data_IF_478434719920
#
_entry.id   IF_478434719920
#
_cell.length_a   1.000
_cell.length_b   1.000
_cell.length_c   1.000
_cell.angle_alpha   90.00
_cell.angle_beta   90.00
_cell.angle_gamma   90.00
#
_symmetry.space_group_name_H-M   'P 1'
#
loop_
_entity.id
_entity.type
_entity.pdbx_description
1 polymer ?
#
# COMPACT_ATOMS: atom_id res chain seq x y z
N UNK A 1 -7.64 -5.81 14.06
CA UNK A 1 -7.56 -5.22 13.41
C UNK A 1 -8.59 -3.77 13.40
N UNK A 2 -8.13 -2.62 14.06
CA UNK A 2 -8.49 -1.59 14.89
C UNK A 2 -8.83 -0.65 14.06
N UNK A 3 -10.06 0.00 13.51
CA UNK A 3 -10.76 1.45 12.60
C UNK A 3 -9.83 2.26 12.96
N UNK A 4 -9.04 3.43 12.63
CA UNK A 4 -8.66 4.32 13.05
C UNK A 4 -9.41 5.54 13.94
N UNK A 5 -10.79 6.05 13.16
CA UNK A 5 -11.41 6.36 14.27
C UNK A 5 -12.36 5.88 15.32
N UNK A 6 -11.69 4.50 15.35
CA UNK A 6 -11.84 4.06 17.33
C UNK A 6 -10.92 4.44 18.23
N UNK A 7 -9.83 5.17 17.29
CA UNK A 7 -8.66 5.74 18.65
C UNK A 7 -8.49 7.43 18.82
N UNK A 8 -8.76 7.61 16.97
CA UNK A 8 -8.55 9.38 16.75
C UNK A 8 -9.55 10.19 16.00
N UNK A 9 -9.73 11.40 15.79
CA UNK A 9 -10.54 12.01 15.01
C UNK A 9 -10.14 12.32 14.00
N UNK A 10 -10.97 11.48 13.17
CA UNK A 10 -10.84 11.86 11.45
C UNK A 10 -10.92 13.55 11.09
N UNK A 11 -11.59 13.72 11.63
CA UNK A 11 -12.07 15.48 11.63
C UNK A 11 -10.58 16.32 11.73
N UNK A 12 -10.05 16.10 12.69
CA UNK A 12 -8.60 16.44 13.19
C UNK A 12 -7.27 16.27 12.24
N UNK A 13 -7.48 15.26 11.48
CA UNK A 13 -6.67 14.84 10.34
C UNK A 13 -6.89 15.52 9.19
N UNK A 14 -8.51 15.47 8.73
CA UNK A 14 -8.90 16.42 7.76
C UNK A 14 -8.53 18.02 8.01
N UNK A 15 -7.86 18.56 8.98
CA UNK A 15 -7.21 19.99 8.65
C UNK A 15 -5.82 19.84 8.11
N UNK A 16 -5.04 18.68 8.21
CA UNK A 16 -3.92 18.40 7.76
C UNK A 16 -3.22 18.10 6.27
N UNK A 17 -4.01 17.41 5.94
CA UNK A 17 -4.54 16.65 4.90
C UNK A 17 -5.59 15.51 4.41
N UNK A 18 -5.92 15.69 3.03
CA UNK A 18 -6.85 15.17 2.47
C UNK A 18 -6.75 13.66 2.75
N UNK A 19 -7.42 12.87 3.80
CA UNK A 19 -8.48 11.89 4.18
C UNK A 19 -9.11 10.97 4.10
N UNK A 20 -9.28 10.15 4.16
CA UNK A 20 -10.80 8.91 3.63
C UNK A 20 -10.74 7.67 4.83
N UNK A 21 -12.14 7.42 5.44
CA UNK A 21 -11.68 6.16 6.36
C UNK A 21 -11.42 4.85 5.67
N UNK A 22 -11.05 3.92 6.02
CA UNK A 22 -10.81 2.24 5.50
C UNK A 22 -12.07 2.01 4.96
N UNK A 23 -13.22 2.11 6.13
CA UNK A 23 -14.49 1.89 5.23
C UNK A 23 -15.57 2.58 4.51
N UNK A 24 -14.76 3.78 4.25
CA UNK A 24 -15.41 4.78 3.00
C UNK A 24 -14.51 4.56 1.73
N UNK A 25 -13.22 3.97 1.95
CA UNK A 25 -12.44 3.43 0.81
C UNK A 25 -12.45 2.33 0.43
N UNK A 26 -13.04 1.10 1.17
CA UNK A 26 -12.69 0.07 0.27
C UNK A 26 -15.05 -0.36 0.00
N UNK A 27 -15.63 0.34 0.60
CA UNK A 27 -16.80 0.42 0.77
C UNK A 27 -17.60 0.95 -1.24
N UNK A 28 -16.63 2.76 -0.73
CA UNK A 28 -17.26 3.86 -2.27
C UNK A 28 -16.40 3.90 -3.09
N UNK A 29 -14.79 4.04 -3.13
CA UNK A 29 -13.64 3.74 -3.92
C UNK A 29 -12.85 2.83 -4.09
N UNK A 30 -12.83 2.27 -3.59
CA UNK A 30 -12.11 0.06 -3.64
C UNK A 30 -12.62 0.13 -5.13
N UNK A 31 -14.25 -0.44 -5.34
CA UNK A 31 -14.75 -1.23 -6.20
C UNK A 31 -14.57 -0.28 -8.07
N UNK A 32 -14.89 0.98 -7.95
CA UNK A 32 -14.80 1.66 -8.88
C UNK A 32 -13.47 2.23 -9.44
N UNK A 33 -12.33 2.51 -8.29
CA UNK A 33 -11.10 2.89 -8.96
C UNK A 33 -10.00 1.93 -9.10
N UNK A 34 -10.01 1.26 -7.75
CA UNK A 34 -8.71 0.09 -7.33
C UNK A 34 -9.75 -1.41 -7.57
N UNK A 35 -9.71 -1.96 -8.64
CA UNK A 35 -10.45 -2.86 -9.03
C UNK A 35 -9.75 -4.58 -9.11
N UNK A 36 -9.79 -5.45 -8.41
CA UNK A 36 -8.79 -6.80 -8.01
C UNK A 36 -7.83 -6.31 -9.29
N UNK A 37 -8.05 -6.76 -10.51
CA UNK A 37 -6.88 -6.74 -11.26
C UNK A 37 -5.86 -5.91 -11.39
N UNK A 38 -6.34 -4.78 -10.92
CA UNK A 38 -5.27 -3.90 -10.96
C UNK A 38 -4.26 -2.93 -9.60
N UNK A 39 -4.60 -4.23 -8.62
CA UNK A 39 -4.23 -3.95 -7.40
C UNK A 39 -2.98 -4.13 -7.41
N UNK A 40 -2.06 -2.85 -7.40
CA UNK A 40 -0.38 -3.26 -7.09
C UNK A 40 0.17 -3.19 -6.10
N UNK A 41 0.70 -3.66 -5.53
CA UNK A 41 1.62 -3.95 -4.11
C UNK A 41 2.97 -3.13 -4.44
N UNK A 42 3.19 -1.95 -3.48
CA UNK A 42 4.49 -1.17 -4.15
C UNK A 42 5.65 -1.47 -2.90
N UNK A 43 6.48 -2.05 -3.18
CA UNK A 43 7.70 -2.18 -2.38
C UNK A 43 8.96 -1.51 -3.18
N UNK A 44 10.17 -2.01 -2.04
CA UNK A 44 11.12 -1.13 -2.26
C UNK A 44 11.90 -1.84 -3.93
N UNK A 45 12.72 -3.23 -3.46
CA UNK A 45 12.93 -3.82 -4.79
C UNK A 45 12.54 -5.61 -4.34
N UNK A 46 12.44 -6.35 -5.35
CA UNK A 46 12.04 -7.37 -4.99
C UNK A 46 12.78 -8.39 -3.79
N UNK A 47 12.09 -9.28 -3.20
CA UNK A 47 12.47 -10.21 -2.01
C UNK A 47 12.02 -11.70 -2.67
N UNK A 48 12.93 -12.66 -2.07
CA UNK A 48 12.61 -13.91 -2.19
C UNK A 48 11.43 -14.20 -1.06
N UNK A 49 10.94 -15.37 -1.18
CA UNK A 49 9.62 -15.67 -0.24
C UNK A 49 10.58 -16.27 0.89
N UNK A 50 10.03 -15.99 2.30
CA UNK A 50 10.62 -16.88 3.51
C UNK A 50 9.66 -18.09 3.92
N UNK A 51 8.29 -18.49 3.26
CA UNK A 51 7.67 -19.16 3.35
C UNK A 51 7.60 -20.04 2.75
N UNK A 52 7.92 -19.94 1.12
CA UNK A 52 7.58 -20.61 -0.11
C UNK A 52 9.05 -20.40 -0.84
N UNK A 53 9.48 -21.41 -0.98
CA UNK A 53 11.19 -21.15 -1.67
C UNK A 53 10.85 -21.30 -3.10
N UNK A 54 9.66 -21.44 -3.75
CA UNK A 54 9.37 -21.64 -4.98
C UNK A 54 8.50 -20.39 -5.62
N UNK A 55 8.46 -19.62 -4.92
CA UNK A 55 7.48 -18.75 -5.11
C UNK A 55 8.76 -17.22 -6.04
N UNK A 56 8.34 -16.80 -6.77
CA UNK A 56 8.95 -15.75 -7.87
C UNK A 56 8.99 -14.93 -6.46
N UNK A 57 10.37 -14.24 -7.43
CA UNK A 57 10.81 -12.56 -6.74
C UNK A 57 9.48 -11.62 -6.80
N UNK A 58 8.96 -10.88 -5.35
CA UNK A 58 8.12 -10.06 -5.71
C UNK A 58 8.36 -9.41 -4.15
N UNK A 59 7.36 -8.47 -4.22
CA UNK A 59 7.16 -7.83 -2.74
C UNK A 59 6.73 -8.59 -1.59
N UNK A 60 6.14 -9.89 -1.81
CA UNK A 60 5.18 -10.81 -0.79
C UNK A 60 4.28 -9.81 -0.12
N UNK A 61 3.54 -9.35 -0.28
CA UNK A 61 2.72 -8.38 0.84
C UNK A 61 1.90 -8.90 2.17
N UNK A 62 1.78 -10.25 1.83
CA UNK A 62 0.60 -10.96 2.21
C UNK A 62 1.25 -11.92 3.18
N UNK A 63 2.56 -12.16 2.86
CA UNK A 63 3.41 -13.13 3.58
C UNK A 63 3.81 -12.67 5.03
N UNK A 64 3.23 -13.76 5.58
CA UNK A 64 3.18 -13.82 7.17
C UNK A 64 2.36 -12.80 7.91
N UNK A 65 2.87 -12.61 9.35
CA UNK A 65 1.80 -12.05 9.95
C UNK A 65 2.62 -10.92 10.70
N UNK A 66 1.86 -9.58 10.69
CA UNK A 66 0.68 -8.95 10.65
C UNK A 66 0.56 -8.85 8.95
N UNK A 67 0.85 -9.41 8.50
CA UNK A 67 0.89 -8.99 6.79
C UNK A 67 -0.52 -9.36 5.99
N UNK A 68 -0.86 -10.59 6.27
CA UNK A 68 -1.57 -10.89 5.45
C UNK A 68 -2.81 -11.06 5.98
N UNK A 69 -3.45 -11.08 7.01
CA UNK A 69 -4.44 -10.89 8.00
C UNK A 69 -4.94 -9.26 8.09
N UNK A 70 -3.96 -8.61 7.74
CA UNK A 70 -4.38 -7.09 7.20
C UNK A 70 -4.98 -7.13 6.09
N UNK A 71 -4.68 -7.17 5.20
CA UNK A 71 -5.02 -7.23 3.71
C UNK A 71 -6.15 -8.11 3.72
N UNK A 72 -6.27 -9.55 4.02
CA UNK A 72 -7.44 -10.09 3.93
C UNK A 72 -8.72 -9.78 4.63
N UNK A 73 -8.36 -8.88 5.67
CA UNK A 73 -9.86 -8.49 6.57
C UNK A 73 -10.43 -7.15 5.19
N UNK A 74 -10.13 -6.51 4.63
CA UNK A 74 -9.93 -5.94 3.73
C UNK A 74 -10.69 -6.26 2.65
N UNK A 75 -10.68 -6.99 1.97
CA UNK A 75 -10.86 -8.21 0.96
C UNK A 75 -9.82 -7.54 -0.28
N UNK A 76 -8.05 -7.76 -0.09
CA UNK A 76 -7.24 -7.32 -0.76
C UNK A 76 -6.59 -8.24 -0.80
N UNK A 77 -6.26 -8.85 -1.97
CA UNK A 77 -5.03 -9.62 -2.61
C UNK A 77 -4.80 -9.00 -3.93
N UNK A 78 -3.18 -8.72 -4.29
CA UNK A 78 -2.44 -7.93 -5.00
C UNK A 78 -2.38 -9.14 -6.60
N UNK A 79 -2.41 -8.48 -7.28
CA UNK A 79 -1.97 -8.72 -9.04
C UNK A 79 -0.66 -8.93 -9.73
N UNK A 80 -0.33 -7.42 -8.74
CA UNK A 80 1.30 -7.11 -9.61
C UNK A 80 1.93 -6.18 -8.45
N UNK A 81 3.32 -6.77 -8.73
CA UNK A 81 3.59 -5.47 -7.82
C UNK A 81 4.70 -4.99 -8.86
N UNK A 82 5.47 -3.46 -7.72
CA UNK A 82 5.89 -2.14 -8.43
C UNK A 82 6.95 -2.05 -7.76
N UNK A 83 8.43 -1.58 -7.70
CA UNK A 83 9.47 -1.12 -7.34
C UNK A 83 9.44 0.41 -7.41
N UNK A 84 10.17 1.11 -6.04
CA UNK A 84 10.14 2.41 -5.81
C UNK A 84 11.54 2.26 -5.52
N UNK A 85 12.84 1.20 -5.42
CA UNK A 85 13.78 1.29 -4.75
C UNK A 85 15.32 2.60 -5.97
N UNK A 86 14.69 2.62 -7.01
CA UNK A 86 15.04 3.39 -7.94
C UNK A 86 15.49 4.40 -8.01
N UNK A 87 14.35 5.18 -7.17
CA UNK A 87 13.94 6.74 -7.06
C UNK A 87 14.93 7.20 -6.06
N UNK A 88 15.35 8.39 -6.22
CA UNK A 88 16.32 9.10 -5.31
C UNK A 88 15.56 9.13 -4.32
N UNK A 89 16.45 8.71 -3.08
CA UNK A 89 15.50 8.98 -1.44
C UNK A 89 14.35 7.71 -1.32
N UNK A 90 13.72 7.20 -2.41
CA UNK A 90 12.80 6.08 -2.43
C UNK A 90 11.60 6.92 -1.68
N UNK A 91 11.11 7.10 -0.48
CA UNK A 91 9.90 7.38 0.04
C UNK A 91 10.24 8.88 0.63
N UNK A 92 11.32 9.34 0.81
CA UNK A 92 11.61 10.70 1.29
C UNK A 92 12.30 11.74 0.23
N UNK A 93 10.67 12.42 0.48
CA UNK A 93 10.27 14.09 -0.92
C UNK A 93 11.37 14.98 -0.37
N UNK A 94 11.92 15.05 0.53
CA UNK A 94 12.84 15.99 0.80
C UNK A 94 14.07 16.02 -0.16
N UNK A 95 14.48 15.23 -0.61
CA UNK A 95 15.62 14.31 -1.39
C UNK A 95 15.14 14.79 -2.78
N UNK A 96 16.63 16.30 -3.39
CA UNK A 96 16.19 16.98 -4.59
C UNK A 96 15.86 15.78 -5.90
N UNK A 97 14.62 15.96 -6.35
CA UNK A 97 14.36 15.34 -7.45
C UNK A 97 13.64 14.17 -6.99
N UNK A 98 13.28 13.71 -6.17
CA UNK A 98 12.49 12.53 -5.54
C UNK A 98 10.75 12.86 -5.62
N UNK A 99 10.18 13.64 -5.43
CA UNK A 99 9.32 14.33 -5.65
C UNK A 99 8.55 14.10 -7.50
N UNK A 100 9.50 15.07 -8.15
CA UNK A 100 9.40 14.94 -9.61
C UNK A 100 9.32 13.39 -10.15
N UNK A 101 10.71 12.32 -9.69
CA UNK A 101 10.22 11.10 -10.16
C UNK A 101 9.33 10.06 -9.64
N UNK A 102 8.62 10.60 -7.99
CA UNK A 102 7.10 10.02 -8.20
C UNK A 102 6.15 10.16 -9.14
N UNK A 103 6.28 11.62 -9.16
CA UNK A 103 4.96 11.95 -10.60
C UNK A 103 5.17 11.46 -12.12
N UNK A 104 6.33 10.84 -12.26
CA UNK A 104 6.21 10.31 -13.38
C UNK A 104 6.08 8.50 -13.64
N UNK A 105 6.00 8.26 -12.49
CA UNK A 105 5.79 6.68 -12.35
C UNK A 105 4.24 6.62 -12.78
#
# INVERSE_FOLDING_TARGET
>A
MVPFENIFQVAEIKKYQKVVTMVEFTRDIMPELWPEENRTALCWTPRKSIYDENAPLGCHPKEGNPFGPYWDKIGVSFANDAYFGDIPGGYDLTVKGSKAAWQKR
#
